data_IF_505572805891
#
_entry.id   IF_505572805891
#
_cell.length_a   1.000
_cell.length_b   1.000
_cell.length_c   1.000
_cell.angle_alpha   90.00
_cell.angle_beta   90.00
_cell.angle_gamma   90.00
#
_symmetry.space_group_name_H-M   'P 1'
#
loop_
_entity.id
_entity.type
_entity.pdbx_description
1 polymer ?
#
# COMPACT_ATOMS: atom_id res chain seq x y z
N UNK A 1 5.61 3.04 7.38
CA UNK A 1 4.43 3.43 6.72
C UNK A 1 4.21 1.99 6.07
N UNK A 2 3.12 1.64 7.08
CA UNK A 2 2.17 0.17 7.16
C UNK A 2 1.06 -0.07 5.84
N UNK A 3 1.38 -1.31 5.26
CA UNK A 3 0.49 -1.80 4.12
C UNK A 3 -0.36 -2.96 4.73
N UNK A 4 -1.15 -3.13 4.71
CA UNK A 4 -2.16 -4.29 5.66
C UNK A 4 -2.35 -5.16 4.10
N UNK A 5 -2.18 -6.59 3.89
CA UNK A 5 -2.30 -7.39 2.85
C UNK A 5 -3.81 -8.11 3.34
N UNK A 6 -4.50 -8.34 3.03
CA UNK A 6 -6.28 -8.70 2.88
C UNK A 6 -6.36 -9.60 2.12
N UNK A 7 -7.80 -10.37 2.60
CA UNK A 7 -8.21 -11.11 1.29
C UNK A 7 -9.37 -12.49 2.14
N UNK A 8 -10.17 -13.01 1.27
CA UNK A 8 -10.42 -14.55 1.83
C UNK A 8 -9.30 -14.86 2.29
N UNK A 9 -9.89 -16.20 3.37
CA UNK A 9 -8.72 -17.26 3.33
C UNK A 9 -9.05 -17.94 2.02
N UNK A 10 -7.36 -18.40 2.08
CA UNK A 10 -7.03 -19.23 0.91
C UNK A 10 -6.75 -18.38 -0.58
N UNK A 11 -6.72 -16.81 -0.49
CA UNK A 11 -6.32 -16.31 -1.80
C UNK A 11 -4.96 -15.89 -1.97
N UNK A 12 -4.21 -16.77 -1.03
CA UNK A 12 -2.63 -16.87 -1.41
C UNK A 12 -1.69 -15.67 -0.99
N UNK A 13 -2.58 -14.61 0.23
CA UNK A 13 -2.23 -13.78 0.89
C UNK A 13 -0.71 -13.66 1.47
N UNK A 14 -0.20 -14.98 2.20
CA UNK A 14 1.05 -15.35 2.73
C UNK A 14 2.16 -15.67 1.64
N UNK A 15 1.58 -16.25 0.48
CA UNK A 15 2.12 -16.68 -0.59
C UNK A 15 3.14 -15.40 -0.75
N UNK A 16 2.15 -14.19 -1.31
CA UNK A 16 3.14 -12.83 -1.77
C UNK A 16 3.39 -12.05 -0.62
N UNK A 17 3.00 -12.62 0.21
CA UNK A 17 3.65 -11.74 1.81
C UNK A 17 5.19 -12.00 1.53
N UNK A 18 5.10 -13.73 1.52
CA UNK A 18 6.66 -14.27 1.62
C UNK A 18 7.60 -13.98 0.22
N UNK A 19 6.85 -13.73 -0.62
CA UNK A 19 7.20 -13.16 -2.25
C UNK A 19 8.38 -11.74 -1.62
N UNK A 20 7.40 -10.88 -1.14
CA UNK A 20 7.13 -9.20 -0.84
C UNK A 20 8.75 -9.01 -0.05
N UNK A 21 8.43 -10.20 0.58
CA UNK A 21 9.82 -9.91 1.97
C UNK A 21 10.86 -10.98 1.64
N UNK A 22 10.72 -11.98 1.49
CA UNK A 22 11.84 -13.03 1.09
C UNK A 22 11.99 -13.72 2.86
N UNK A 23 10.85 -13.60 3.63
CA UNK A 23 10.54 -15.06 4.23
C UNK A 23 9.83 -16.70 3.85
N UNK A 24 10.20 -17.33 4.87
CA UNK A 24 9.31 -18.25 4.44
C UNK A 24 8.65 -18.75 5.49
N UNK A 25 7.12 -18.00 5.82
CA UNK A 25 6.15 -18.24 6.71
C UNK A 25 5.46 -19.44 6.09
N UNK A 26 4.81 -20.38 6.60
CA UNK A 26 4.44 -21.78 6.88
C UNK A 26 3.07 -21.09 5.70
N UNK A 27 2.58 -21.71 4.67
CA UNK A 27 1.21 -21.36 4.12
C UNK A 27 0.41 -22.96 4.62
N UNK A 28 -0.21 -22.25 5.05
CA UNK A 28 -1.41 -23.00 5.61
C UNK A 28 -2.73 -23.39 5.38
N UNK A 29 -3.29 -24.24 4.51
CA UNK A 29 -4.54 -25.05 4.13
C UNK A 29 -5.85 -24.71 4.99
N UNK A 30 -5.19 -24.50 6.42
CA UNK A 30 -6.31 -24.21 7.06
C UNK A 30 -6.22 -22.59 7.86
N UNK A 31 -7.28 -22.16 7.84
CA UNK A 31 -7.09 -20.80 8.59
C UNK A 31 -6.70 -20.85 10.21
N UNK A 32 -5.69 -20.68 10.47
CA UNK A 32 -5.12 -20.60 11.93
C UNK A 32 -6.08 -19.57 12.65
N UNK A 33 -6.92 -18.96 13.23
CA UNK A 33 -7.51 -18.25 14.07
C UNK A 33 -6.88 -17.33 14.87
N UNK A 34 -5.86 -17.49 15.34
CA UNK A 34 -4.96 -16.85 16.33
C UNK A 34 -3.70 -16.74 16.37
N UNK A 35 -3.21 -16.75 14.67
CA UNK A 35 -1.89 -16.29 14.35
C UNK A 35 -1.48 -14.63 14.31
N UNK A 36 -0.47 -14.31 15.08
CA UNK A 36 -0.11 -12.79 15.37
C UNK A 36 -0.01 -12.67 13.57
N UNK A 37 -0.16 -10.88 13.64
CA UNK A 37 -0.03 -10.70 11.98
C UNK A 37 1.27 -11.12 12.15
N UNK A 38 2.10 -11.19 11.21
CA UNK A 38 3.67 -10.98 10.54
C UNK A 38 4.03 -9.60 9.73
N UNK A 39 5.22 -9.34 10.22
CA UNK A 39 5.71 -7.86 9.72
C UNK A 39 6.90 -8.05 8.88
N UNK A 40 6.60 -7.76 7.81
CA UNK A 40 7.95 -7.81 6.82
C UNK A 40 8.11 -5.86 6.32
N UNK A 41 10.10 -5.97 6.58
CA UNK A 41 10.28 -4.51 6.14
C UNK A 41 11.05 -5.15 4.63
N UNK A 42 10.35 -3.89 3.46
CA UNK A 42 10.59 -4.40 1.81
C UNK A 42 10.90 -3.10 1.26
N UNK A 43 11.86 -3.29 0.72
CA UNK A 43 12.81 -2.31 -0.10
C UNK A 43 12.25 -1.65 -1.72
N UNK A 44 12.08 -0.16 -1.44
CA UNK A 44 11.62 0.03 -3.32
C UNK A 44 12.52 0.14 -3.83
N UNK A 45 12.29 -0.62 -4.72
CA UNK A 45 13.23 -0.91 -6.28
C UNK A 45 12.96 0.71 -6.51
N UNK A 46 14.68 1.34 -7.18
CA UNK A 46 14.93 2.68 -7.48
C UNK A 46 15.97 2.62 -8.47
N UNK A 47 15.96 2.22 -9.93
CA UNK A 47 16.77 2.96 -10.69
C UNK A 47 17.47 3.55 -10.79
N UNK A 48 17.05 4.97 -9.67
CA UNK A 48 17.48 6.20 -10.17
C UNK A 48 18.69 6.29 -8.83
N UNK A 49 18.54 5.53 -7.71
CA UNK A 49 19.45 4.91 -6.45
C UNK A 49 20.33 4.26 -7.13
N UNK A 50 20.18 2.82 -7.90
CA UNK A 50 21.14 2.26 -8.39
C UNK A 50 21.96 2.52 -9.30
N UNK A 51 22.06 3.57 -10.00
CA UNK A 51 22.80 4.41 -11.15
C UNK A 51 23.56 5.44 -10.24
N UNK A 52 22.96 6.03 -9.52
CA UNK A 52 23.79 7.13 -8.25
C UNK A 52 24.77 6.28 -7.29
N UNK A 53 24.48 4.60 -6.98
CA UNK A 53 25.21 3.89 -6.19
C UNK A 53 26.70 3.42 -7.60
N UNK A 54 26.27 3.39 -8.70
CA UNK A 54 27.37 3.24 -9.29
C UNK A 54 28.67 4.13 -10.12
N UNK A 55 27.85 5.59 -10.07
CA UNK A 55 28.85 6.70 -10.31
C UNK A 55 29.54 7.18 -9.21
N UNK A 56 28.72 6.68 -7.57
CA UNK A 56 29.54 7.59 -6.29
C UNK A 56 30.17 6.50 -5.90
N UNK A 57 30.42 5.12 -6.17
CA UNK A 57 30.53 4.28 -5.14
C UNK A 57 30.33 4.12 -4.04
N UNK A 58 29.70 4.00 -3.37
CA UNK A 58 29.55 4.68 -1.73
C UNK A 58 29.68 3.52 -1.03
N UNK A 59 30.48 4.12 0.32
CA UNK A 59 30.24 3.02 1.26
C UNK A 59 28.93 2.20 1.50
N UNK A 60 28.08 2.66 1.64
CA UNK A 60 26.79 2.40 2.01
C UNK A 60 25.29 3.08 0.19
N UNK A 61 24.68 2.36 -0.10
CA UNK A 61 23.45 2.35 -0.39
C UNK A 61 22.39 1.98 0.65
N UNK A 62 21.57 2.96 0.73
CA UNK A 62 20.31 2.74 1.65
C UNK A 62 18.80 3.06 0.75
N UNK A 63 17.70 2.26 0.19
CA UNK A 63 16.63 1.72 -0.08
C UNK A 63 15.88 2.99 0.78
N UNK A 64 14.57 3.15 0.24
CA UNK A 64 13.14 3.64 0.83
C UNK A 64 12.44 2.42 1.13
N UNK A 65 11.77 2.08 2.28
CA UNK A 65 11.66 1.11 2.62
C UNK A 65 9.83 0.98 2.95
N UNK A 66 9.04 0.32 3.14
CA UNK A 66 7.69 0.00 3.19
C UNK A 66 7.46 -1.30 4.29
N UNK A 67 6.50 -1.20 5.19
CA UNK A 67 6.24 -2.23 5.92
C UNK A 67 4.69 -2.86 5.09
N UNK A 68 4.77 -4.17 5.08
CA UNK A 68 3.74 -5.04 4.74
C UNK A 68 3.45 -5.88 5.90
N UNK A 69 2.66 -6.17 6.37
CA UNK A 69 1.66 -7.11 7.07
C UNK A 69 0.95 -7.97 7.02
N UNK A 70 1.23 -9.05 7.16
CA UNK A 70 0.38 -10.15 6.45
C UNK A 70 -0.74 -10.63 7.81
N UNK A 71 -2.06 -10.27 7.43
CA UNK A 71 -3.16 -10.81 8.44
C UNK A 71 -3.83 -12.32 8.27
N UNK A 72 -4.48 -12.60 9.25
CA UNK A 72 -5.71 -13.80 8.87
C UNK A 72 -6.36 -13.28 7.93
N UNK A 73 -7.00 -14.48 7.13
CA UNK A 73 -7.86 -14.33 6.14
C UNK A 73 -9.65 -13.59 6.43
N UNK A 74 -9.96 -12.32 6.17
CA UNK A 74 -11.21 -12.73 6.33
C UNK A 74 -12.64 -13.70 5.78
N UNK A 75 -13.55 -13.64 6.51
CA UNK A 75 -15.11 -14.77 6.32
C UNK A 75 -16.06 -13.85 6.17
N UNK A 76 -16.97 -14.06 5.01
CA UNK A 76 -17.65 -13.64 4.53
C UNK A 76 -18.97 -13.57 6.17
N UNK A 77 -19.70 -12.85 6.47
CA UNK A 77 -20.66 -12.59 7.83
C UNK A 77 -19.91 -12.90 9.11
N UNK A 78 -18.84 -13.27 8.95
CA UNK A 78 -18.22 -13.39 10.22
C UNK A 78 -17.69 -12.23 10.90
N UNK A 79 -18.75 -11.33 11.34
CA UNK A 79 -18.84 -10.13 11.96
C UNK A 79 -17.88 -10.10 13.23
N UNK A 80 -17.99 -11.07 13.53
CA UNK A 80 -16.87 -11.43 14.91
C UNK A 80 -15.16 -11.20 14.81
N UNK A 81 -15.28 -12.17 13.89
CA UNK A 81 -13.69 -12.54 13.40
C UNK A 81 -13.05 -11.63 12.71
N UNK A 82 -14.24 -10.78 11.97
CA UNK A 82 -13.63 -9.82 10.54
C UNK A 82 -13.44 -8.45 11.54
N UNK A 83 -14.08 -8.25 12.74
CA UNK A 83 -13.92 -7.02 13.51
C UNK A 83 -12.51 -7.23 13.97
N UNK A 84 -11.99 -8.19 15.10
CA UNK A 84 -10.78 -8.76 15.00
C UNK A 84 -9.10 -8.59 14.27
N UNK A 85 -9.89 -9.16 13.06
CA UNK A 85 -8.99 -8.22 12.20
C UNK A 85 -9.06 -6.69 12.10
N UNK A 86 -9.95 -6.09 11.66
CA UNK A 86 -10.29 -4.70 11.47
C UNK A 86 -9.30 -4.19 12.60
N UNK A 87 -9.40 -4.30 13.53
CA UNK A 87 -9.16 -3.35 14.98
C UNK A 87 -7.57 -3.76 15.05
N UNK A 88 -7.03 -4.70 14.01
CA UNK A 88 -5.59 -5.07 14.31
C UNK A 88 -5.07 -4.04 13.25
N UNK A 89 -5.72 -3.81 11.45
CA UNK A 89 -4.84 -3.29 10.87
C UNK A 89 -5.80 -1.79 10.54
N UNK A 90 -6.12 -1.22 11.42
CA UNK A 90 -6.74 0.04 11.46
C UNK A 90 -5.83 0.87 11.53
N UNK A 91 -4.33 1.05 12.03
CA UNK A 91 -2.89 1.36 12.08
C UNK A 91 -2.16 1.21 10.70
N UNK A 92 -3.00 0.96 10.09
CA UNK A 92 -2.33 0.60 8.54
C UNK A 92 -2.55 2.09 7.26
N UNK A 93 -1.88 2.27 7.07
CA UNK A 93 -1.99 3.14 5.91
C UNK A 93 -2.45 3.33 4.54
N UNK A 94 -2.29 2.27 4.16
CA UNK A 94 -3.23 1.51 2.60
C UNK A 94 -3.48 -0.49 2.89
N UNK A 95 -4.15 -0.57 2.29
CA UNK A 95 -4.71 -2.21 1.70
C UNK A 95 -3.96 -2.43 0.28
N UNK A 96 -3.62 -3.86 0.61
CA UNK A 96 -3.31 -4.56 -0.43
C UNK A 96 -4.52 -5.70 -0.41
N UNK A 97 -5.28 -5.92 -0.91
CA UNK A 97 -5.97 -6.58 -1.14
C UNK A 97 -6.05 -8.10 -1.89
N UNK A 98 -5.98 -9.47 -1.32
CA UNK A 98 -5.30 -10.38 -2.58
C UNK A 98 -6.95 -11.28 -3.06
N UNK A 99 -6.84 -11.08 -4.14
CA UNK A 99 -8.08 -11.84 -4.73
C UNK A 99 -7.54 -13.06 -5.23
N UNK A 100 -8.70 -14.02 -5.37
CA UNK A 100 -8.13 -15.59 -5.81
C UNK A 100 -8.85 -15.88 -7.10
N UNK A 101 -7.84 -15.75 -8.42
CA UNK A 101 -8.27 -16.55 -9.76
C UNK A 101 -7.87 -17.71 -9.96
N UNK A 102 -6.56 -18.18 -8.96
CA UNK A 102 -5.63 -19.56 -9.69
C UNK A 102 -6.83 -20.74 -8.89
N UNK A 103 -6.55 -21.75 -10.00
CA UNK A 103 -6.98 -23.19 -9.37
C UNK A 103 -6.76 -23.75 -8.36
N UNK A 104 -6.56 -24.73 -8.03
CA UNK A 104 -5.87 -25.85 -6.72
C UNK A 104 -7.12 -26.30 -6.42
N UNK A 105 -6.98 -27.62 -6.52
CA UNK A 105 -7.88 -28.81 -6.01
C UNK A 105 -7.47 -29.00 -4.62
N UNK A 106 -5.80 -28.91 -3.87
CA UNK A 106 -5.93 -29.30 -2.91
C UNK A 106 -6.21 -28.27 -1.74
N UNK A 107 -6.28 -26.83 -2.39
CA UNK A 107 -6.90 -25.79 -1.32
C UNK A 107 -8.46 -25.16 -1.76
N UNK A 108 -9.29 -25.44 -1.07
CA UNK A 108 -10.67 -25.00 -0.80
C UNK A 108 -10.78 -23.61 -0.82
N UNK A 109 -11.50 -23.27 -1.66
CA UNK A 109 -12.07 -21.76 -1.89
C UNK A 109 -13.31 -21.76 -0.34
N UNK A 110 -13.16 -20.58 0.32
CA UNK A 110 -14.24 -20.06 1.03
C UNK A 110 -15.39 -20.03 0.71
N UNK A 111 -15.95 -19.65 -0.42
CA UNK A 111 -17.18 -19.47 -0.99
C UNK A 111 -17.24 -20.47 -1.90
N UNK A 112 -16.67 -21.81 -1.81
CA UNK A 112 -16.90 -23.22 -2.99
C UNK A 112 -16.75 -22.73 -4.32
N UNK A 113 -16.68 -21.70 -4.75
CA UNK A 113 -16.24 -21.03 -6.64
C UNK A 113 -15.47 -20.30 -6.20
N UNK A 114 -14.19 -19.89 -7.76
CA UNK A 114 -13.46 -19.20 -7.82
C UNK A 114 -14.80 -17.99 -8.30
N UNK A 115 -14.53 -16.46 -8.00
CA UNK A 115 -15.04 -15.54 -8.52
C UNK A 115 -14.85 -14.16 -8.16
N UNK A 116 -14.12 -13.97 -8.81
CA UNK A 116 -13.08 -12.37 -8.31
C UNK A 116 -13.66 -10.97 -8.02
N UNK A 117 -14.62 -11.22 -9.12
CA UNK A 117 -15.40 -9.97 -8.75
C UNK A 117 -16.52 -9.69 -7.33
N UNK A 118 -16.82 -11.26 -7.25
CA UNK A 118 -17.94 -11.44 -5.76
C UNK A 118 -16.81 -11.59 -4.94
N UNK A 119 -15.65 -11.47 -4.98
CA UNK A 119 -14.94 -11.76 -3.57
C UNK A 119 -14.30 -10.62 -3.64
N UNK A 120 -13.94 -9.62 -4.26
CA UNK A 120 -13.63 -8.07 -4.11
C UNK A 120 -14.53 -7.81 -3.51
N UNK A 121 -15.84 -7.93 -4.13
CA UNK A 121 -17.17 -6.90 -3.25
C UNK A 121 -17.60 -7.01 -2.18
N UNK A 122 -17.75 -8.67 -1.59
CA UNK A 122 -17.70 -9.47 -0.54
C UNK A 122 -16.45 -8.41 0.72
N UNK A 123 -15.31 -8.16 0.13
CA UNK A 123 -14.44 -7.93 1.15
C UNK A 123 -14.62 -6.40 1.12
N UNK A 124 -14.81 -5.36 0.52
CA UNK A 124 -15.07 -4.49 0.40
C UNK A 124 -16.82 -4.01 0.96
N UNK A 125 -17.59 -4.85 0.94
CA UNK A 125 -18.71 -4.89 2.09
C UNK A 125 -18.78 -4.85 3.32
N UNK A 126 -18.11 -5.69 3.88
CA UNK A 126 -17.23 -5.84 5.44
C UNK A 126 -16.67 -5.01 5.85
N UNK A 127 -16.04 -4.35 5.18
CA UNK A 127 -14.98 -3.14 5.50
C UNK A 127 -16.04 -2.15 5.59
N UNK A 128 -17.10 -1.93 5.05
CA UNK A 128 -18.02 -0.86 4.92
C UNK A 128 -19.17 -1.12 6.10
N UNK A 129 -19.65 -2.49 6.14
CA UNK A 129 -20.42 -2.47 7.57
C UNK A 129 -19.59 -2.34 8.63
N UNK A 130 -18.33 -2.71 8.71
CA UNK A 130 -17.40 -2.26 10.00
C UNK A 130 -17.28 -1.18 10.23
N UNK A 131 -17.37 -0.39 9.35
CA UNK A 131 -17.42 1.54 9.95
C UNK A 131 -18.51 1.81 9.63
N UNK A 132 -19.60 1.09 9.07
CA UNK A 132 -20.89 1.61 9.36
C UNK A 132 -21.31 1.15 10.89
N UNK A 133 -21.30 0.01 11.64
CA UNK A 133 -21.37 -0.33 12.88
C UNK A 133 -20.52 0.57 13.94
N UNK A 134 -19.14 1.42 13.65
CA UNK A 134 -18.52 2.09 14.35
C UNK A 134 -18.84 3.28 14.58
N UNK A 135 -19.51 3.62 13.16
CA UNK A 135 -19.87 4.97 13.43
C UNK A 135 -21.83 5.12 13.82
N UNK A 136 -22.39 4.05 13.46
CA UNK A 136 -23.28 4.02 14.60
C UNK A 136 -23.28 3.65 16.16
N UNK A 137 -22.37 3.10 16.86
CA UNK A 137 -22.38 2.64 17.95
C UNK A 137 -21.23 4.55 18.74
N UNK A 138 -20.59 5.13 17.62
CA UNK A 138 -20.62 6.61 17.94
C UNK A 138 -21.85 7.59 18.40
N UNK A 139 -22.45 7.75 17.07
CA UNK A 139 -23.45 8.18 17.37
C UNK A 139 -24.71 8.15 18.62
N UNK A 140 -24.79 6.57 18.48
CA UNK A 140 -25.32 6.34 19.74
C UNK A 140 -24.48 6.84 21.13
N UNK A 141 -23.54 6.80 21.46
CA UNK A 141 -22.22 7.04 22.72
C UNK A 141 -22.41 8.72 22.66
N UNK A 142 -22.70 9.44 21.85
CA UNK A 142 -23.40 11.09 21.93
C UNK A 142 -24.89 11.28 22.30
N UNK A 143 -25.27 10.66 21.31
CA UNK A 143 -26.68 11.05 22.07
C UNK A 143 -27.25 10.30 23.95
N UNK A 144 -26.37 9.26 23.85
CA UNK A 144 -26.37 9.23 25.40
C UNK A 144 -25.74 10.02 26.69
N UNK A 145 -24.64 10.20 25.71
CA UNK A 145 -23.55 11.40 26.31
C UNK A 145 -24.53 12.89 26.61
N UNK A 146 -25.45 13.26 25.76
CA UNK A 146 -26.11 14.53 25.59
C UNK A 146 -27.30 14.06 26.49
N UNK A 147 -27.82 12.90 26.69
CA UNK A 147 -29.16 13.23 27.75
C UNK A 147 -28.11 13.02 29.41
N UNK A 148 -26.84 12.83 29.14
CA UNK A 148 -26.41 13.11 30.78
C UNK A 148 -25.51 14.06 30.93
N UNK A 149 -25.92 15.12 30.16
CA UNK A 149 -25.61 16.50 29.90
C UNK A 149 -24.24 17.23 29.29
N UNK A 150 -23.91 16.09 28.82
CA UNK A 150 -22.70 16.43 28.20
C UNK A 150 -22.68 16.72 26.85
N UNK A 151 -21.99 18.12 26.74
CA UNK A 151 -22.25 17.99 24.73
C UNK A 151 -21.53 17.80 24.11
N UNK A 152 -21.86 16.88 22.94
CA UNK A 152 -21.08 16.49 21.89
C UNK A 152 -20.57 17.49 21.36
N UNK A 153 -19.13 16.70 20.77
CA UNK A 153 -18.80 17.78 19.28
C UNK A 153 -19.79 17.80 18.11
N UNK A 154 -20.09 18.80 18.34
CA UNK A 154 -20.54 19.12 16.82
C UNK A 154 -19.84 18.80 15.40
N UNK A 155 -18.90 19.24 15.31
CA UNK A 155 -18.35 18.76 14.05
C UNK A 155 -17.54 17.50 13.86
N UNK A 156 -17.58 16.27 15.04
CA UNK A 156 -17.61 15.10 14.98
C UNK A 156 -19.26 14.74 14.69
N UNK A 157 -19.85 14.92 14.92
CA UNK A 157 -21.30 14.76 14.93
C UNK A 157 -21.80 14.68 13.16
N UNK A 158 -21.43 16.09 12.78
CA UNK A 158 -21.56 16.26 11.57
C UNK A 158 -21.04 15.88 10.71
N UNK A 159 -19.54 14.64 10.67
CA UNK A 159 -18.79 14.21 10.23
C UNK A 159 -19.43 13.01 10.18
N UNK A 160 -19.82 12.12 11.04
CA UNK A 160 -20.51 11.09 11.33
C UNK A 160 -21.56 10.82 10.35
N UNK A 161 -22.35 11.57 10.50
CA UNK A 161 -23.56 11.58 9.66
C UNK A 161 -23.30 11.95 8.37
N UNK A 162 -22.66 11.92 7.98
CA UNK A 162 -22.05 12.52 6.22
C UNK A 162 -21.62 11.42 6.08
N UNK A 163 -20.39 10.31 7.17
CA UNK A 163 -19.94 9.11 6.87
C UNK A 163 -21.08 8.01 6.88
N UNK A 164 -22.01 8.35 7.51
CA UNK A 164 -23.63 7.06 7.67
C UNK A 164 -24.49 7.19 6.45
N UNK A 165 -24.92 8.50 6.07
CA UNK A 165 -25.49 8.43 5.01
C UNK A 165 -24.41 7.66 3.79
N UNK A 166 -23.27 7.71 3.43
CA UNK A 166 -22.18 7.53 2.16
C UNK A 166 -22.71 5.54 2.85
N UNK A 167 -22.03 5.41 3.52
CA UNK A 167 -21.99 4.37 3.78
C UNK A 167 -23.78 2.92 3.91
N UNK A 168 -24.16 3.43 4.53
CA UNK A 168 -25.91 3.02 3.62
C UNK A 168 -25.83 2.76 2.77
N UNK A 169 -25.33 3.42 1.75
CA UNK A 169 -25.25 3.24 0.42
C UNK A 169 -24.51 2.25 -0.13
N UNK A 170 -23.91 1.42 0.49
CA UNK A 170 -22.81 0.79 0.13
C UNK A 170 -21.43 1.12 -0.38
N UNK A 171 -21.33 2.80 -0.28
CA UNK A 171 -20.39 3.64 -0.40
C UNK A 171 -19.04 3.79 0.17
N UNK A 172 -17.59 2.59 0.04
CA UNK A 172 -16.73 3.36 0.46
C UNK A 172 -16.04 5.18 0.79
N UNK A 173 -15.90 4.98 2.25
CA UNK A 173 -15.49 6.95 2.71
C UNK A 173 -14.21 7.50 1.61
N UNK A 174 -13.21 6.03 1.26
CA UNK A 174 -12.56 6.86 0.18
C UNK A 174 -12.74 7.04 -0.87
N UNK A 175 -13.71 6.84 -1.48
CA UNK A 175 -14.81 7.53 -2.78
C UNK A 175 -15.35 8.96 -2.91
N UNK A 176 -14.83 9.60 -1.46
CA UNK A 176 -15.63 10.67 -0.91
C UNK A 176 -14.72 11.93 -0.66
N UNK A 177 -15.07 13.26 -0.65
CA UNK A 177 -14.17 14.52 -0.58
C UNK A 177 -14.63 14.46 0.72
N UNK A 178 -13.11 14.95 1.85
CA UNK A 178 -13.62 15.64 3.01
C UNK A 178 -12.40 16.41 2.75
N UNK A 179 -12.74 17.81 3.67
CA UNK A 179 -12.42 19.17 3.76
C UNK A 179 -11.31 18.39 4.60
N UNK A 180 -10.23 19.61 4.75
CA UNK A 180 -9.43 19.36 5.80
C UNK A 180 -9.89 18.70 7.10
N UNK A 181 -10.85 19.95 7.75
CA UNK A 181 -11.02 19.92 9.01
C UNK A 181 -11.72 18.39 9.34
N UNK A 182 -12.94 17.67 8.42
CA UNK A 182 -13.30 16.94 8.64
C UNK A 182 -12.22 15.54 8.75
N UNK A 183 -11.28 15.63 7.46
CA UNK A 183 -10.23 14.98 7.43
C UNK A 183 -9.20 14.62 9.40
N UNK A 184 -8.85 16.14 9.69
CA UNK A 184 -8.42 15.36 10.88
C UNK A 184 -9.19 15.15 12.12
N UNK A 185 -10.68 15.70 12.00
CA UNK A 185 -11.36 14.48 12.86
C UNK A 185 -11.35 13.05 12.34
N UNK A 186 -11.64 12.68 11.23
CA UNK A 186 -11.44 11.08 11.11
C UNK A 186 -10.43 10.45 11.22
N UNK A 187 -8.94 10.82 11.46
CA UNK A 187 -7.98 10.37 11.74
C UNK A 187 -8.08 9.64 13.15
N UNK A 188 -9.20 10.00 13.50
CA UNK A 188 -9.22 9.27 15.01
C UNK A 188 -10.30 8.23 15.11
N UNK A 189 -10.78 8.13 13.94
CA UNK A 189 -11.95 7.32 13.96
C UNK A 189 -11.18 5.54 12.93
N UNK A 190 -10.35 6.12 12.67
CA UNK A 190 -9.22 4.44 12.13
C UNK A 190 -10.19 3.60 11.36
N UNK A 191 -10.63 4.84 9.95
CA UNK A 191 -11.99 3.79 9.09
C UNK A 191 -11.34 3.09 8.19
N UNK A 192 -11.86 1.75 7.96
CA UNK A 192 -11.15 0.59 6.64
C UNK A 192 -11.59 1.31 5.46
N UNK A 193 -12.67 1.94 5.20
CA UNK A 193 -13.22 2.38 4.08
C UNK A 193 -12.64 3.42 3.41
N UNK A 194 -12.08 4.35 4.31
CA UNK A 194 -11.39 5.47 3.62
C UNK A 194 -9.86 4.81 3.18
N UNK A 195 -9.19 3.85 3.80
CA UNK A 195 -8.13 3.66 3.03
C UNK A 195 -7.63 3.75 1.64
N UNK A 196 -6.99 4.15 1.14
CA UNK A 196 -6.40 3.64 -0.25
C UNK A 196 -6.45 2.29 -0.51
N UNK A 197 -6.33 1.64 -1.71
CA UNK A 197 -6.43 0.36 -1.51
C UNK A 197 -5.90 0.11 -3.39
N UNK A 198 -5.11 -1.19 -3.16
CA UNK A 198 -4.76 -2.61 -4.38
C UNK A 198 -5.26 -3.55 -4.39
N UNK A 199 -5.78 -3.80 -5.40
CA UNK A 199 -6.54 -4.99 -5.41
C UNK A 199 -5.08 -5.70 -6.41
N UNK A 200 -5.29 -7.15 -5.69
CA UNK A 200 -4.56 -7.66 -6.52
C UNK A 200 -4.77 -9.30 -7.01
N UNK A 201 -5.18 -9.26 -8.06
CA UNK A 201 -5.72 -10.55 -8.91
C UNK A 201 -4.76 -11.12 -8.32
N UNK A 202 -4.67 -12.64 -8.00
CA UNK A 202 -3.62 -13.43 -7.75
C UNK A 202 -4.53 -14.71 -8.70
N UNK A 203 -3.17 -15.07 -10.31
CA UNK A 203 -3.77 -16.06 -10.95
C UNK A 203 -2.63 -17.05 -10.91
N UNK A 204 -3.13 -17.89 -11.29
CA UNK A 204 -1.96 -18.95 -11.99
C UNK A 204 -1.57 -19.21 -12.97
N UNK A 205 -0.31 -19.86 -12.72
CA UNK A 205 0.91 -19.98 -13.67
C UNK A 205 0.73 -20.27 -15.71
N UNK A 206 -0.46 -20.91 -15.58
CA UNK A 206 -0.68 -20.29 -16.75
C UNK A 206 -1.64 -19.79 -17.08
N UNK A 207 -1.57 -18.80 -16.51
CA UNK A 207 -3.06 -18.00 -16.44
C UNK A 207 -2.44 -16.47 -16.74
N UNK A 208 -1.16 -15.91 -16.26
CA UNK A 208 -0.53 -15.26 -16.00
C UNK A 208 -0.60 -14.14 -17.12
N UNK A 209 -0.74 -14.25 -18.29
CA UNK A 209 -0.98 -13.47 -19.34
C UNK A 209 -2.16 -13.69 -20.59
N UNK A 210 -3.07 -14.41 -19.59
CA UNK A 210 -4.15 -14.99 -20.40
C UNK A 210 -5.10 -14.15 -21.03
N UNK A 211 -5.88 -14.10 -21.98
CA UNK A 211 -6.87 -13.19 -22.41
C UNK A 211 -8.13 -13.35 -21.08
N UNK A 212 -8.44 -14.21 -20.52
CA UNK A 212 -9.09 -14.47 -19.21
C UNK A 212 -8.85 -13.25 -18.29
N UNK A 213 -7.05 -13.80 -17.91
CA UNK A 213 -6.55 -12.64 -16.82
C UNK A 213 -7.05 -11.26 -16.97
N UNK A 214 -7.04 -10.85 -18.65
CA UNK A 214 -6.90 -9.47 -18.80
C UNK A 214 -8.21 -9.11 -18.62
N UNK A 215 -9.01 -10.03 -19.49
CA UNK A 215 -10.99 -9.40 -19.00
C UNK A 215 -11.36 -9.69 -17.63
N UNK A 216 -10.66 -10.35 -16.79
CA UNK A 216 -10.87 -10.43 -15.44
C UNK A 216 -10.35 -8.99 -14.63
N UNK A 217 -9.29 -8.53 -14.88
CA UNK A 217 -8.89 -7.81 -14.11
C UNK A 217 -9.53 -6.40 -14.97
N UNK A 218 -9.95 -6.17 -16.08
CA UNK A 218 -10.27 -5.32 -17.05
C UNK A 218 -11.58 -4.92 -16.51
N UNK A 219 -11.94 -6.00 -15.56
CA UNK A 219 -13.80 -5.87 -15.17
C UNK A 219 -13.43 -5.56 -13.61
N UNK A 220 -12.63 -6.29 -12.89
CA UNK A 220 -12.39 -5.48 -11.81
C UNK A 220 -12.01 -3.97 -11.95
N UNK A 221 -10.80 -3.23 -12.85
CA UNK A 221 -11.16 -1.82 -12.68
C UNK A 221 -12.07 -1.24 -13.17
N UNK A 222 -12.93 -1.84 -14.25
CA UNK A 222 -14.30 -1.37 -14.48
C UNK A 222 -15.19 -1.26 -13.24
N UNK A 223 -15.46 -1.93 -12.22
CA UNK A 223 -16.22 -2.24 -10.97
C UNK A 223 -15.38 -1.01 -9.96
N UNK A 224 -14.13 -0.85 -9.62
CA UNK A 224 -13.79 0.39 -9.29
C UNK A 224 -13.45 1.45 -9.96
N UNK A 225 -13.90 1.96 -10.87
CA UNK A 225 -13.51 2.93 -12.12
C UNK A 225 -14.30 4.11 -11.30
N UNK A 226 -13.54 4.98 -10.88
CA UNK A 226 -14.02 6.36 -10.53
C UNK A 226 -13.14 6.34 -9.15
N UNK A 227 -13.22 5.36 -8.37
CA UNK A 227 -12.65 4.87 -7.31
C UNK A 227 -11.16 5.27 -7.05
N UNK A 228 -10.68 5.48 -5.67
CA UNK A 228 -9.61 5.40 -5.12
C UNK A 228 -8.75 3.73 -5.00
N UNK A 229 -9.15 3.18 -5.85
CA UNK A 229 -8.42 1.75 -6.25
C UNK A 229 -8.37 1.30 -7.22
N UNK A 230 -6.78 0.81 -6.74
CA UNK A 230 -5.73 0.07 -7.89
C UNK A 230 -6.06 -1.49 -8.17
N UNK A 231 -5.87 -1.73 -9.50
CA UNK A 231 -5.89 -3.02 -9.91
C UNK A 231 -5.14 -3.50 -10.88
N UNK A 232 -4.13 -4.64 -9.91
CA UNK A 232 -2.82 -5.54 -10.21
C UNK A 232 -3.16 -6.70 -10.61
N UNK A 233 -2.85 -7.23 -11.58
CA UNK A 233 -2.63 -9.00 -11.77
C UNK A 233 -1.38 -9.54 -11.64
N UNK A 234 -0.86 -10.35 -10.61
CA UNK A 234 0.61 -11.42 -10.66
C UNK A 234 0.23 -12.82 -10.21
N UNK A 235 1.08 -13.59 -10.38
CA UNK A 235 1.16 -15.17 -10.16
C UNK A 235 1.95 -14.97 -8.78
N UNK A 236 1.22 -15.11 -7.65
CA UNK A 236 1.98 -15.14 -6.57
C UNK A 236 3.49 -16.28 -6.19
N UNK A 237 2.62 -17.95 -7.05
CA UNK A 237 3.63 -18.54 -6.76
C UNK A 237 4.96 -18.03 -8.11
N UNK A 238 4.81 -17.99 -8.55
CA UNK A 238 5.73 -17.64 -9.81
C UNK A 238 6.78 -16.32 -9.13
N UNK A 239 6.24 -15.30 -8.29
CA UNK A 239 6.92 -14.63 -8.02
C UNK A 239 7.80 -14.81 -6.94
N UNK A 240 7.18 -16.08 -5.67
CA UNK A 240 8.09 -16.56 -4.88
C UNK A 240 9.10 -17.50 -4.96
N UNK A 241 8.84 -17.65 -6.20
CA UNK A 241 10.06 -18.96 -6.98
C UNK A 241 11.23 -17.61 -6.85
N UNK A 242 10.87 -16.82 -8.15
CA UNK A 242 11.71 -15.26 -8.42
C UNK A 242 11.99 -15.02 -7.56
N UNK A 243 11.37 -14.70 -6.05
CA UNK A 243 12.52 -14.21 -5.28
C UNK A 243 13.26 -15.11 -4.03
N UNK A 244 12.83 -16.73 -4.71
CA UNK A 244 14.19 -17.55 -3.88
C UNK A 244 15.46 -17.48 -4.57
N UNK A 245 15.55 -17.33 -6.02
CA UNK A 245 16.82 -17.31 -7.08
C UNK A 245 18.05 -16.39 -6.87
N UNK A 246 18.89 -16.45 -6.92
CA UNK A 246 20.10 -15.72 -6.96
C UNK A 246 20.08 -14.54 -8.16
N UNK A 247 20.50 -13.56 -8.31
CA UNK A 247 20.17 -12.36 -9.55
C UNK A 247 20.02 -13.30 -10.77
N UNK A 248 21.62 -13.56 -11.08
CA UNK A 248 21.53 -14.53 -12.35
C UNK A 248 20.67 -15.06 -13.00
N UNK A 249 19.90 -16.31 -11.60
CA UNK A 249 19.10 -17.12 -12.08
C UNK A 249 17.80 -16.11 -12.31
N UNK A 250 17.34 -15.41 -11.42
CA UNK A 250 16.14 -14.42 -11.41
C UNK A 250 15.63 -13.94 -12.55
N UNK A 251 17.30 -13.51 -13.08
CA UNK A 251 16.93 -13.18 -14.44
C UNK A 251 16.74 -13.75 -15.48
N UNK A 252 17.34 -15.05 -15.60
CA UNK A 252 17.18 -16.00 -17.07
C UNK A 252 15.80 -16.50 -16.75
N UNK A 253 15.41 -16.86 -15.56
CA UNK A 253 13.88 -17.27 -15.44
C UNK A 253 12.61 -16.25 -15.71
N UNK A 254 12.79 -14.93 -15.76
CA UNK A 254 12.37 -13.61 -16.51
C UNK A 254 12.43 -13.55 -17.67
N UNK A 255 13.56 -14.44 -18.25
CA UNK A 255 13.81 -14.29 -19.69
C UNK A 255 13.06 -14.97 -20.20
N UNK A 256 13.16 -16.33 -19.97
CA UNK A 256 12.35 -17.60 -20.45
C UNK A 256 10.98 -17.66 -20.07
N UNK A 257 10.34 -16.51 -19.15
CA UNK A 257 8.95 -16.32 -19.15
C UNK A 257 8.57 -15.31 -19.97
N UNK A 258 9.45 -14.39 -20.53
CA UNK A 258 9.14 -13.03 -21.35
C UNK A 258 8.41 -11.95 -20.69
N UNK A 259 9.01 -12.11 -19.06
CA UNK A 259 8.96 -11.09 -18.55
C UNK A 259 9.93 -10.44 -18.00
N UNK A 260 9.46 -8.77 -18.33
CA UNK A 260 10.79 -7.32 -18.03
C UNK A 260 11.21 -7.79 -16.44
N UNK A 261 10.66 -7.63 -15.74
CA UNK A 261 10.77 -7.47 -14.31
C UNK A 261 9.45 -7.90 -13.24
N UNK A 262 9.93 -8.12 -12.20
CA UNK A 262 8.91 -8.98 -11.32
C UNK A 262 7.46 -8.13 -10.80
N UNK A 263 6.34 -8.70 -10.86
CA UNK A 263 5.28 -7.98 -11.04
C UNK A 263 5.41 -7.10 -9.31
N UNK A 264 5.91 -8.22 -8.56
CA UNK A 264 6.14 -7.43 -6.80
C UNK A 264 6.90 -6.72 -7.32
N UNK A 265 7.41 -5.84 -8.02
CA UNK A 265 8.22 -4.50 -8.12
C UNK A 265 7.35 -3.54 -8.47
N UNK A 266 6.04 -3.70 -9.59
CA UNK A 266 5.28 -3.22 -9.95
C UNK A 266 4.48 -2.65 -8.89
N UNK A 267 4.41 -4.09 -7.71
CA UNK A 267 2.90 -3.53 -6.61
C UNK A 267 3.75 -3.02 -5.73
N UNK A 268 5.40 -3.04 -5.68
CA UNK A 268 5.95 -2.23 -4.32
C UNK A 268 5.63 -0.34 -4.83
N UNK A 269 5.76 -0.30 -6.05
CA UNK A 269 5.93 1.20 -6.70
C UNK A 269 4.37 1.75 -6.58
N UNK A 270 3.22 0.91 -7.26
CA UNK A 270 1.99 0.99 -6.90
C UNK A 270 1.30 1.25 -5.54
N UNK A 271 1.84 0.48 -4.56
CA UNK A 271 1.66 0.94 -3.58
C UNK A 271 2.39 2.23 -2.78
N UNK A 272 3.67 2.05 -3.14
CA UNK A 272 4.25 3.39 -2.72
C UNK A 272 3.24 4.71 -3.30
N UNK A 273 3.18 4.75 -4.47
CA UNK A 273 2.26 5.71 -5.49
C UNK A 273 0.91 6.17 -4.59
N UNK A 274 0.40 4.51 -4.29
CA UNK A 274 -1.08 5.21 -3.80
C UNK A 274 -0.88 5.83 -2.31
N UNK A 275 0.05 5.45 -1.56
CA UNK A 275 0.45 6.10 -0.28
C UNK A 275 0.88 7.80 -0.49
N UNK A 276 1.06 8.25 -1.52
CA UNK A 276 1.33 9.60 -1.96
C UNK A 276 2.69 9.85 -1.38
N UNK A 277 3.46 8.87 -1.64
CA UNK A 277 4.89 8.92 -1.37
C UNK A 277 6.09 9.31 -2.58
N UNK A 278 7.21 10.04 -2.17
CA UNK A 278 7.93 9.92 -2.92
C UNK A 278 9.39 9.91 -2.64
N UNK A 279 10.11 9.54 -3.11
CA UNK A 279 11.36 9.62 -2.18
C UNK A 279 12.38 10.50 -2.92
N UNK A 280 13.27 11.36 -2.12
CA UNK A 280 14.78 12.49 -3.37
C UNK A 280 15.46 11.56 -2.68
N UNK A 281 16.84 11.93 -3.48
CA UNK A 281 17.95 11.66 -3.38
C UNK A 281 19.25 12.43 -2.43
N UNK A 282 19.30 11.85 -1.58
CA UNK A 282 21.05 12.15 -1.09
C UNK A 282 22.23 11.50 -1.61
N UNK A 283 23.34 12.04 -1.84
CA UNK A 283 24.25 11.39 -2.92
C UNK A 283 25.67 12.00 -1.90
N UNK A 284 26.85 10.88 -1.59
CA UNK A 284 28.00 11.07 -0.87
C UNK A 284 28.91 9.86 -1.98
N UNK A 285 30.05 10.13 -0.68
CA UNK A 285 31.30 9.19 -0.59
C UNK A 285 30.71 8.06 0.35
N UNK A 286 30.10 8.40 1.45
CA UNK A 286 30.02 7.57 2.88
C UNK A 286 28.35 6.53 2.03
N UNK A 287 27.37 7.67 1.86
CA UNK A 287 26.19 6.79 1.83
C UNK A 287 25.56 7.56 0.82
N UNK A 288 24.94 6.75 -0.41
CA UNK A 288 23.95 7.04 -1.40
C UNK A 288 22.14 6.60 -0.69
N UNK A 289 21.52 7.49 -0.33
CA UNK A 289 20.19 7.06 -0.19
C UNK A 289 19.31 8.11 -0.41
N UNK A 290 17.91 6.52 -0.47
CA UNK A 290 16.58 7.41 -1.07
C UNK A 290 15.64 7.48 0.40
N UNK A 291 15.46 8.56 0.31
CA UNK A 291 14.46 9.64 1.36
C UNK A 291 12.84 8.97 1.26
N UNK A 292 12.19 8.78 2.24
CA UNK A 292 10.83 8.61 1.84
C UNK A 292 9.62 10.14 2.68
N UNK A 293 9.18 10.69 1.79
CA UNK A 293 8.73 11.61 1.58
C UNK A 293 6.99 12.20 1.53
N UNK A 294 6.21 12.51 1.70
CA UNK A 294 4.80 12.70 1.10
C UNK A 294 4.76 13.78 0.21
N UNK A 295 4.15 13.17 -1.11
CA UNK A 295 4.57 14.16 -2.19
C UNK A 295 3.56 15.45 -1.66
N UNK A 296 4.82 16.86 -2.09
CA UNK A 296 3.82 18.26 -1.89
C UNK A 296 4.52 18.80 -0.43
N UNK A 297 5.39 18.17 -0.06
CA UNK A 297 6.23 18.33 1.22
C UNK A 297 7.27 19.27 1.09
N UNK A 298 7.16 20.34 2.15
CA UNK A 298 8.03 21.62 1.61
C UNK A 298 9.59 21.07 1.58
N UNK A 299 10.57 22.03 1.31
CA UNK A 299 12.10 21.47 1.63
C UNK A 299 12.09 21.33 3.02
N UNK A 300 12.30 22.36 3.84
CA UNK A 300 12.79 22.47 5.17
C UNK A 300 12.10 20.87 6.08
N UNK A 301 10.94 20.36 5.97
CA UNK A 301 9.93 19.34 6.49
C UNK A 301 10.80 18.03 5.63
N UNK A 302 10.89 18.19 4.32
CA UNK A 302 11.56 17.45 4.03
C UNK A 302 13.13 16.90 4.45
N UNK A 303 14.12 17.91 4.44
CA UNK A 303 15.28 18.22 5.24
C UNK A 303 15.32 17.37 6.66
N UNK A 304 14.07 17.51 7.10
CA UNK A 304 13.71 16.78 8.23
C UNK A 304 13.80 15.45 8.40
N UNK A 305 13.53 14.93 7.38
CA UNK A 305 13.55 13.71 7.22
C UNK A 305 15.43 12.70 7.58
N UNK A 306 15.97 13.93 7.26
CA UNK A 306 17.73 13.44 7.17
C UNK A 306 17.94 13.46 8.64
N UNK A 307 17.73 14.35 9.54
CA UNK A 307 18.35 15.43 10.68
C UNK A 307 17.04 15.99 11.36
N UNK A 308 16.58 16.19 12.24
CA UNK A 308 16.24 16.97 12.79
C UNK A 308 16.71 18.38 13.09
N UNK A 309 18.18 18.68 13.60
CA UNK A 309 18.87 19.55 13.47
C UNK A 309 19.11 20.49 11.95
N UNK A 310 19.02 19.60 11.00
CA UNK A 310 18.84 20.17 9.69
C UNK A 310 17.65 20.71 9.34
N UNK A 311 16.57 20.56 9.83
CA UNK A 311 15.17 20.70 10.00
C UNK A 311 14.68 22.31 10.37
N UNK A 312 15.57 22.02 11.43
CA UNK A 312 16.02 23.10 12.70
C UNK A 312 16.68 24.62 12.07
N UNK A 313 17.68 24.32 11.11
CA UNK A 313 19.03 25.01 10.75
C UNK A 313 18.61 25.17 9.09
N UNK A 314 17.83 24.79 8.85
CA UNK A 314 17.31 24.74 7.49
C UNK A 314 16.96 26.37 6.63
N UNK A 315 18.14 26.47 5.72
CA UNK A 315 17.65 27.68 4.72
C UNK A 315 17.75 27.84 3.56
N UNK A 316 18.24 26.69 2.67
CA UNK A 316 18.05 26.25 1.88
C UNK A 316 18.62 25.34 1.29
N UNK A 317 17.95 24.67 -0.23
CA UNK A 317 18.57 23.34 -0.32
C UNK A 317 18.96 23.53 -2.06
N UNK A 318 19.98 22.88 -2.18
CA UNK A 318 20.51 23.05 -3.59
C UNK A 318 19.62 21.77 -3.84
N UNK A 319 18.91 21.84 -5.12
CA UNK A 319 18.15 20.31 -5.63
C UNK A 319 18.45 20.19 -7.03
N UNK A 320 18.21 19.33 -7.89
CA UNK A 320 18.96 18.95 -9.12
C UNK A 320 18.21 17.57 -10.18
N UNK A 321 17.04 17.61 -10.36
CA UNK A 321 16.42 16.85 -11.08
C UNK A 321 17.13 15.69 -11.87
N UNK A 322 16.84 14.21 -11.10
CA UNK A 322 17.73 13.06 -11.85
C UNK A 322 17.73 13.02 -13.05
N UNK A 323 16.85 13.14 -13.88
CA UNK A 323 17.48 13.38 -15.86
C UNK A 323 18.15 14.66 -15.58
N UNK A 324 18.49 15.41 -15.69
CA UNK A 324 19.29 16.80 -16.08
C UNK A 324 20.85 16.48 -14.73
N UNK A 325 20.89 15.56 -13.90
CA UNK A 325 22.02 15.38 -13.45
C UNK A 325 22.96 14.06 -13.75
N UNK A 326 21.77 13.10 -14.44
CA UNK A 326 22.26 12.41 -15.17
C UNK A 326 23.15 12.43 -16.56
N UNK A 327 22.80 13.25 -17.47
CA UNK A 327 22.65 14.26 -18.35
C UNK A 327 24.13 15.13 -18.62
N UNK A 328 24.20 15.99 -17.40
CA UNK A 328 25.51 16.40 -17.26
C UNK A 328 26.44 15.39 -16.10
N UNK A 329 26.21 14.55 -15.75
CA UNK A 329 27.41 13.05 -15.27
C UNK A 329 27.68 13.72 -13.37
N UNK A 330 27.50 15.42 -13.26
CA UNK A 330 27.52 15.16 -12.03
C UNK A 330 27.00 17.14 -11.75
N UNK A 331 26.91 17.38 -10.14
CA UNK A 331 26.24 18.44 -10.18
C UNK A 331 26.95 19.67 -10.20
N UNK A 332 28.51 20.05 -10.92
CA UNK A 332 29.02 21.34 -11.25
C UNK A 332 28.44 21.34 -13.24
N UNK A 333 28.36 20.09 -13.36
CA UNK A 333 28.13 20.22 -14.43
C UNK A 333 26.21 20.83 -14.93
N UNK A 334 25.50 20.46 -13.81
CA UNK A 334 24.39 21.27 -14.17
C UNK A 334 24.27 22.43 -12.99
N UNK A 335 25.15 22.85 -12.35
CA UNK A 335 25.43 24.29 -12.06
C UNK A 335 26.05 25.18 -13.39
N UNK A 336 26.91 24.81 -13.88
CA UNK A 336 27.25 25.38 -14.94
C UNK A 336 26.18 25.66 -16.14
N UNK A 337 25.16 24.93 -16.38
CA UNK A 337 24.12 24.64 -16.98
C UNK A 337 22.56 25.39 -16.36
N UNK A 338 22.56 25.84 -15.09
CA UNK A 338 21.90 26.45 -14.39
C UNK A 338 20.75 25.70 -14.29
N UNK A 339 20.83 24.15 -14.20
CA UNK A 339 19.65 23.34 -13.48
C UNK A 339 19.67 23.03 -12.58
N UNK A 340 20.28 23.54 -11.42
CA UNK A 340 20.15 23.73 -10.07
C UNK A 340 19.06 24.95 -9.56
N UNK A 341 18.43 24.11 -8.69
CA UNK A 341 16.83 24.59 -8.01
C UNK A 341 17.63 25.30 -6.59
N UNK A 342 17.15 26.04 -6.16
CA UNK A 342 17.53 26.57 -4.62
C UNK A 342 15.66 26.80 -4.26
N UNK A 343 15.70 25.98 -3.57
CA UNK A 343 14.47 25.05 -2.47
C UNK A 343 14.49 25.99 -0.98
N UNK A 344 13.59 27.18 -1.06
CA UNK A 344 13.55 28.08 0.31
C UNK A 344 13.11 26.90 1.65
N UNK A 345 12.39 27.86 2.24
CA UNK A 345 11.61 27.54 3.75
C UNK A 345 9.78 27.54 2.97
N UNK A 346 9.65 27.98 1.84
CA UNK A 346 8.31 27.98 1.41
C UNK A 346 8.74 28.38 -0.13
#
# INVERSE_FOLDING_TARGET
MKIAIIGLANSGKTTIFNALTGLNLETTIYPTVTAEPHLGVVKVPDIRLDRLTEIYNPKKTTNATVEYVDYIGLTKGDMVQNRKVFDLIKDADAIVHVVREFEDESVAHPMESINPRRDAETIELEMIFGDLELVDKRLERMEQGLKRGKKPDETEKKVLVKCKEVLDKETALRDMDFSEEEQKTMRNLQFMSIKPELVVLNVGEQDLNSEKTKATTSGLQGFFKGRQVKVLSLCGKIEMEIAQLSPDEAKAFLDDLGIEEPALNKLIHVSYNLLGLISFLTVGEDEVRAWTVKKGLDAQKAAGKIHSDIERGFIRAEVVSYKDFIAHGNMAGAREKGLLRLEGKT
#
